data_IF_993544212970
#
_entry.id   IF_993544212970
#
_cell.length_a   1.000
_cell.length_b   1.000
_cell.length_c   1.000
_cell.angle_alpha   90.00
_cell.angle_beta   90.00
_cell.angle_gamma   90.00
#
_symmetry.space_group_name_H-M   'P 1'
#
loop_
_entity.id
_entity.type
_entity.pdbx_description
1 polymer ?
#
# COMPACT_ATOMS: atom_id res chain seq x y z
N UNK A 1 -19.73 -11.69 49.14
CA UNK A 1 -20.18 -10.93 48.08
C UNK A 1 -18.26 -9.33 48.22
N UNK A 2 -17.98 -8.86 49.10
CA UNK A 2 -16.96 -8.48 49.40
C UNK A 2 -15.75 -9.18 48.61
N UNK A 3 -15.17 -10.51 49.10
CA UNK A 3 -14.58 -11.25 48.89
C UNK A 3 -14.42 -11.82 47.18
N UNK A 4 -15.60 -11.47 46.31
CA UNK A 4 -15.57 -11.89 45.31
C UNK A 4 -15.26 -10.53 43.92
N UNK A 5 -15.69 -9.44 44.32
CA UNK A 5 -15.55 -8.02 44.26
C UNK A 5 -13.89 -7.89 43.87
N UNK A 6 -13.51 -8.09 45.12
CA UNK A 6 -12.09 -7.78 45.59
C UNK A 6 -10.98 -8.44 44.22
N UNK A 7 -11.74 -10.14 43.94
CA UNK A 7 -10.75 -10.87 42.98
C UNK A 7 -10.76 -10.32 41.75
N UNK A 8 -12.40 -10.18 41.73
CA UNK A 8 -12.89 -9.34 40.70
C UNK A 8 -11.66 -7.82 39.83
N UNK A 9 -11.83 -7.37 41.06
CA UNK A 9 -11.30 -5.56 40.93
C UNK A 9 -9.53 -6.63 40.63
N UNK A 10 -9.13 -7.31 41.00
CA UNK A 10 -7.52 -7.70 41.62
C UNK A 10 -7.35 -8.26 40.40
N UNK A 11 -8.56 -8.98 39.26
CA UNK A 11 -7.83 -9.80 38.12
C UNK A 11 -7.98 -8.88 36.63
N UNK A 12 -8.88 -7.58 36.91
CA UNK A 12 -8.88 -6.80 36.25
C UNK A 12 -7.80 -5.75 35.88
N UNK A 13 -7.23 -4.99 37.07
CA UNK A 13 -5.79 -4.61 37.33
C UNK A 13 -4.99 -5.46 36.78
N UNK A 14 -4.72 -6.48 36.85
CA UNK A 14 -3.53 -7.33 36.79
C UNK A 14 -3.70 -7.68 35.45
N UNK A 15 -5.11 -7.99 34.60
CA UNK A 15 -5.04 -7.67 33.23
C UNK A 15 -4.56 -6.60 32.24
N UNK A 16 -5.08 -5.30 33.11
CA UNK A 16 -4.74 -4.37 32.90
C UNK A 16 -3.67 -3.39 32.79
N UNK A 17 -2.57 -3.82 33.39
CA UNK A 17 -1.34 -3.97 33.63
C UNK A 17 -0.48 -4.59 32.81
N UNK A 18 -0.80 -5.59 32.77
CA UNK A 18 -0.22 -6.80 31.98
C UNK A 18 -0.22 -6.13 29.99
N UNK A 19 -1.43 -5.95 30.10
CA UNK A 19 -2.12 -5.46 28.91
C UNK A 19 -1.33 -4.15 28.30
N UNK A 20 -1.36 -3.15 29.51
CA UNK A 20 -0.74 -1.66 28.87
C UNK A 20 0.95 -1.48 29.01
N UNK A 21 1.43 -2.89 29.70
CA UNK A 21 3.29 -2.96 29.74
C UNK A 21 3.19 -3.87 28.19
N UNK A 22 2.51 -4.89 27.34
CA UNK A 22 2.60 -5.40 26.23
C UNK A 22 2.85 -4.47 25.23
N UNK A 23 1.32 -3.34 25.30
CA UNK A 23 1.07 -2.62 24.51
C UNK A 23 2.16 -1.79 24.13
N UNK A 24 3.01 -1.11 25.35
CA UNK A 24 3.62 0.24 25.22
C UNK A 24 5.38 -0.80 24.85
N UNK A 25 5.56 -1.64 24.24
CA UNK A 25 6.86 -2.11 23.94
C UNK A 25 6.35 -2.70 22.40
N UNK A 26 5.33 -3.04 22.41
CA UNK A 26 4.35 -3.39 20.39
C UNK A 26 5.16 -1.68 19.84
N UNK A 27 6.21 -1.76 19.04
CA UNK A 27 6.89 -0.95 18.32
C UNK A 27 6.33 -1.39 16.53
N UNK A 28 5.39 -1.72 17.08
CA UNK A 28 4.43 -2.42 15.93
C UNK A 28 3.84 -1.39 14.84
N UNK A 29 5.03 -0.57 13.73
CA UNK A 29 4.24 0.22 12.88
C UNK A 29 3.60 -0.17 12.10
N UNK A 30 2.52 0.36 12.28
CA UNK A 30 0.82 -0.08 11.43
C UNK A 30 1.20 -0.42 10.12
N UNK A 31 0.82 -1.25 9.37
CA UNK A 31 1.03 -1.39 7.96
C UNK A 31 0.40 -0.34 7.35
N UNK A 32 -0.01 0.54 7.58
CA UNK A 32 -0.29 1.75 6.91
C UNK A 32 1.07 2.82 6.90
N UNK A 33 1.12 2.75 8.37
CA UNK A 33 2.90 3.79 8.13
C UNK A 33 3.81 2.96 7.26
N UNK A 34 3.98 1.87 7.22
CA UNK A 34 5.11 0.98 6.38
C UNK A 34 4.33 1.26 4.68
N UNK A 35 3.86 1.13 4.40
CA UNK A 35 2.98 1.91 3.33
C UNK A 35 3.50 3.17 2.72
N UNK A 36 2.69 4.41 3.87
CA UNK A 36 3.35 5.26 3.41
C UNK A 36 4.06 5.84 3.19
N UNK A 37 5.41 5.41 4.47
CA UNK A 37 7.28 5.25 4.25
C UNK A 37 7.21 5.41 2.81
N UNK A 38 6.76 3.75 1.94
CA UNK A 38 7.59 3.39 0.82
C UNK A 38 6.90 4.30 0.05
N UNK A 39 5.85 4.55 0.13
CA UNK A 39 4.91 5.72 -1.25
C UNK A 39 5.44 6.84 -1.39
N UNK A 40 6.22 7.36 0.10
CA UNK A 40 6.77 8.51 -0.08
C UNK A 40 7.36 9.31 -0.50
N UNK A 41 8.71 7.80 -0.96
CA UNK A 41 9.10 8.12 -1.84
C UNK A 41 9.18 8.62 -2.92
N UNK A 42 8.18 8.42 -3.72
CA UNK A 42 7.83 8.79 -4.94
C UNK A 42 7.66 10.01 -5.13
N UNK A 43 6.56 10.66 -4.23
CA UNK A 43 6.36 12.18 -3.86
C UNK A 43 7.38 13.01 -4.07
N UNK A 44 8.93 12.97 -3.64
CA UNK A 44 9.86 13.17 -4.20
C UNK A 44 10.33 13.69 -5.20
N UNK A 45 9.77 12.67 -6.20
CA UNK A 45 10.54 12.85 -7.53
C UNK A 45 9.32 13.50 -9.07
N UNK A 46 7.75 13.48 -7.97
CA UNK A 46 7.18 13.82 -8.51
C UNK A 46 6.57 15.22 -8.79
N UNK A 47 6.56 15.72 -9.88
CA UNK A 47 6.26 17.14 -10.39
C UNK A 47 4.43 17.13 -9.87
N UNK A 48 4.46 18.32 -8.91
CA UNK A 48 3.40 18.76 -8.16
C UNK A 48 1.88 18.80 -8.86
N UNK A 49 1.31 18.63 -10.00
CA UNK A 49 0.50 18.27 -10.75
C UNK A 49 0.12 17.91 -11.92
N UNK A 50 0.84 16.43 -11.85
CA UNK A 50 0.38 15.14 -12.84
C UNK A 50 -0.43 14.22 -12.54
N UNK A 51 -0.99 13.45 -13.13
CA UNK A 51 -1.92 12.11 -13.10
C UNK A 51 -1.09 11.25 -13.14
N UNK A 52 -0.86 10.34 -12.15
CA UNK A 52 -0.31 8.53 -12.59
C UNK A 52 -1.22 7.80 -12.74
N UNK A 53 -0.87 6.56 -13.52
CA UNK A 53 -1.41 5.64 -13.84
C UNK A 53 -1.03 4.27 -12.84
N UNK A 54 -1.39 3.63 -12.31
CA UNK A 54 -0.58 2.45 -11.39
C UNK A 54 -0.79 1.26 -12.02
N UNK A 55 0.13 0.31 -11.41
CA UNK A 55 -0.04 -1.21 -11.78
C UNK A 55 0.74 -2.02 -10.98
N UNK A 56 0.05 -3.32 -11.20
CA UNK A 56 0.68 -4.21 -10.09
C UNK A 56 0.29 -5.31 -10.18
N UNK A 57 1.07 -6.42 -9.74
CA UNK A 57 1.06 -8.19 -10.37
C UNK A 57 -0.11 -8.64 -10.60
N UNK A 58 -1.56 -7.76 -10.01
CA UNK A 58 -2.98 -8.23 -10.63
C UNK A 58 -3.07 -7.24 -11.95
N UNK A 59 -3.45 -7.46 -12.89
CA UNK A 59 -4.26 -7.13 -13.66
C UNK A 59 -4.94 -5.83 -13.94
N UNK A 60 -5.35 -4.74 -13.87
CA UNK A 60 -6.05 -3.55 -13.34
C UNK A 60 -7.52 -4.06 -13.74
N UNK A 61 -7.77 -4.76 -14.81
CA UNK A 61 -9.39 -4.98 -14.68
C UNK A 61 -9.74 -5.94 -13.98
N UNK A 62 -9.06 -6.77 -13.48
CA UNK A 62 -9.23 -7.90 -12.36
C UNK A 62 -8.86 -7.84 -10.96
N UNK A 63 -8.76 -6.34 -10.91
CA UNK A 63 -8.46 -5.50 -9.64
C UNK A 63 -9.67 -5.57 -8.95
N UNK A 64 -10.18 -4.38 -10.07
CA UNK A 64 -11.61 -4.10 -9.26
C UNK A 64 -13.06 -4.97 -9.02
N UNK A 65 -13.00 -5.45 -10.62
CA UNK A 65 -13.92 -6.72 -10.74
C UNK A 65 -13.78 -7.82 -9.46
N UNK A 66 -12.82 -8.27 -8.69
CA UNK A 66 -12.84 -9.39 -7.79
C UNK A 66 -13.27 -8.32 -6.32
N UNK A 67 -13.99 -6.79 -6.51
CA UNK A 67 -14.12 -7.04 -4.75
C UNK A 67 -15.31 -7.77 -3.76
N UNK A 68 -15.83 -8.39 -4.96
CA UNK A 68 -17.09 -8.81 -4.22
C UNK A 68 -16.55 -10.48 -4.03
N UNK A 69 -15.52 -11.04 -4.36
CA UNK A 69 -14.75 -12.23 -4.28
C UNK A 69 -14.00 -12.23 -3.05
N UNK A 70 -13.69 -11.43 -2.57
CA UNK A 70 -12.32 -11.41 -1.67
C UNK A 70 -11.12 -11.97 -1.51
N UNK A 71 -11.19 -12.21 -2.77
CA UNK A 71 -9.86 -12.07 -3.94
C UNK A 71 -8.84 -10.73 -4.29
N UNK A 72 -7.18 -11.20 -3.92
CA UNK A 72 -6.62 -9.76 -4.01
C UNK A 72 -7.25 -8.94 -3.49
N UNK A 73 -7.56 -8.52 -1.94
CA UNK A 73 -7.49 -8.05 -1.16
C UNK A 73 -6.56 -7.01 -0.92
N UNK A 74 -5.67 -7.33 -1.03
CA UNK A 74 -4.33 -6.94 -0.70
C UNK A 74 -3.77 -6.22 -1.59
N UNK A 75 -4.18 -6.17 -2.71
CA UNK A 75 -3.44 -5.44 -4.19
C UNK A 75 -4.24 -4.41 -4.15
N UNK A 76 -5.90 -4.63 -3.82
CA UNK A 76 -6.81 -3.51 -3.98
C UNK A 76 -6.44 -2.63 -2.77
N UNK A 77 -6.76 -2.76 -1.70
CA UNK A 77 -5.81 -1.87 -0.54
C UNK A 77 -5.03 -0.97 -0.99
N UNK A 78 -3.57 -1.55 -1.47
CA UNK A 78 -2.66 -1.02 -1.92
C UNK A 78 -2.56 0.07 -2.75
N UNK A 79 -3.53 -0.32 -3.52
CA UNK A 79 -4.24 0.78 -4.77
C UNK A 79 -4.60 2.30 -3.42
N UNK A 80 -5.44 1.86 -3.22
CA UNK A 80 -6.37 3.12 -2.52
C UNK A 80 -5.21 3.39 -1.47
N UNK A 81 -4.48 2.53 -0.98
CA UNK A 81 -3.23 3.67 0.23
C UNK A 81 -2.45 4.29 0.12
N UNK A 82 -1.79 4.49 -1.84
CA UNK A 82 -0.95 4.44 -2.98
C UNK A 82 -2.11 5.83 -3.00
N UNK A 83 -3.31 5.97 -3.58
CA UNK A 83 -3.68 7.17 -3.96
C UNK A 83 -4.07 8.02 -2.70
N UNK A 84 -4.27 7.55 -1.38
CA UNK A 84 -4.26 8.33 -0.63
C UNK A 84 -2.77 8.96 -0.31
N UNK A 85 -1.66 8.20 -0.24
CA UNK A 85 -0.47 8.47 0.36
C UNK A 85 0.25 9.78 -0.73
N UNK A 86 -0.38 9.89 -2.11
CA UNK A 86 0.50 10.74 -3.66
C UNK A 86 -0.85 11.64 -3.26
N UNK A 87 -1.85 11.81 -2.73
CA UNK A 87 -2.77 13.17 -2.55
C UNK A 87 -2.03 14.54 -2.34
N UNK A 88 -2.71 15.25 -3.08
CA UNK A 88 -3.83 15.55 -4.11
C UNK A 88 -3.07 14.83 -5.16
N UNK A 89 -2.60 13.78 -5.70
CA UNK A 89 -1.92 13.89 -7.35
C UNK A 89 -2.77 12.64 -7.34
N UNK A 90 -3.42 12.61 -8.30
CA UNK A 90 -4.86 11.63 -9.06
C UNK A 90 -4.19 10.51 -9.39
N UNK A 91 -4.09 9.44 -8.83
CA UNK A 91 -3.75 7.84 -9.89
C UNK A 91 -4.99 7.23 -9.87
N UNK A 92 -4.60 6.56 -11.12
CA UNK A 92 -5.42 5.88 -11.86
C UNK A 92 -5.03 4.39 -12.03
N UNK A 93 -5.87 3.97 -11.65
CA UNK A 93 -6.24 1.97 -12.12
C UNK A 93 -5.65 1.78 -13.88
N UNK A 94 -4.69 1.80 -14.25
CA UNK A 94 -4.38 1.92 -15.84
C UNK A 94 -3.04 2.43 -16.00
N UNK A 95 -2.20 1.47 -16.60
CA UNK A 95 -1.31 1.76 -17.49
C UNK A 95 -1.21 2.87 -18.47
N UNK A 96 -2.29 3.53 -19.06
CA UNK A 96 -1.76 4.92 -19.88
C UNK A 96 -1.78 6.08 -19.73
N UNK A 97 -1.34 6.77 -18.37
CA UNK A 97 -0.81 7.68 -18.13
C UNK A 97 0.84 8.09 -18.62
N UNK A 98 1.20 8.83 -18.66
CA UNK A 98 2.19 9.42 -18.96
C UNK A 98 3.46 8.79 -17.70
N UNK A 99 3.15 9.35 -16.60
CA UNK A 99 3.84 8.09 -15.78
C UNK A 99 2.92 7.33 -15.03
N UNK A 100 3.33 6.28 -14.46
CA UNK A 100 3.06 5.05 -14.06
C UNK A 100 3.55 4.57 -12.95
N UNK A 101 3.09 4.35 -10.97
CA UNK A 101 3.53 3.70 -10.20
C UNK A 101 3.44 2.17 -10.41
N UNK A 102 4.35 1.23 -10.73
CA UNK A 102 4.44 0.09 -10.18
C UNK A 102 4.52 -0.22 -8.93
N UNK A 103 3.75 -0.93 -8.56
CA UNK A 103 3.90 -1.44 -7.17
C UNK A 103 3.59 -2.94 -7.36
N UNK A 104 5.04 -3.69 -6.81
CA UNK A 104 4.76 -5.00 -7.48
C UNK A 104 5.36 -5.91 -6.01
N UNK A 105 4.59 -6.41 -5.43
CA UNK A 105 4.61 -7.15 -3.55
C UNK A 105 5.19 -8.13 -4.17
N UNK A 106 4.75 -9.10 -4.87
CA UNK A 106 5.35 -10.60 -5.00
C UNK A 106 6.81 -10.58 -5.91
N UNK A 107 7.17 -9.15 -5.83
CA UNK A 107 8.50 -9.39 -6.87
C UNK A 107 8.63 -8.69 -8.00
N UNK A 108 9.58 -8.45 -9.02
CA UNK A 108 9.46 -7.76 -10.30
C UNK A 108 8.80 -8.46 -11.01
N UNK A 109 7.99 -7.05 -11.66
CA UNK A 109 7.04 -7.90 -13.02
C UNK A 109 7.58 -8.33 -14.10
N UNK A 110 6.94 -9.11 -14.57
CA UNK A 110 7.53 -10.39 -15.80
C UNK A 110 8.24 -9.07 -16.87
N UNK A 111 9.24 -8.73 -17.34
CA UNK A 111 10.14 -8.05 -18.52
C UNK A 111 9.20 -7.83 -19.57
N UNK A 112 8.65 -8.72 -20.15
CA UNK A 112 7.45 -9.04 -21.31
C UNK A 112 6.56 -8.15 -21.45
N UNK A 113 5.66 -8.13 -20.01
CA UNK A 113 4.44 -7.77 -19.73
C UNK A 113 4.85 -6.26 -19.67
N UNK A 114 5.86 -5.83 -18.87
CA UNK A 114 6.32 -4.43 -19.39
C UNK A 114 6.53 -3.78 -20.42
N UNK A 115 7.58 -4.86 -21.37
CA UNK A 115 7.52 -4.54 -22.70
C UNK A 115 6.17 -4.15 -23.82
N UNK A 116 5.19 -5.28 -23.20
CA UNK A 116 3.93 -5.14 -24.14
C UNK A 116 3.03 -3.77 -23.14
N UNK A 117 3.43 -3.49 -22.41
CA UNK A 117 2.70 -1.99 -22.00
C UNK A 117 3.71 -0.95 -22.32
N UNK A 118 5.04 -0.99 -23.07
CA UNK A 118 5.61 0.13 -23.31
C UNK A 118 6.07 0.60 -22.05
N UNK A 119 6.20 0.27 -20.94
CA UNK A 119 6.89 0.87 -20.09
C UNK A 119 8.08 0.94 -19.65
N UNK A 120 8.52 1.62 -19.83
CA UNK A 120 10.57 2.18 -19.36
C UNK A 120 10.48 2.61 -17.82
N UNK A 121 11.13 1.83 -16.85
CA UNK A 121 11.57 2.06 -15.66
C UNK A 121 12.27 3.62 -15.30
N UNK A 122 11.98 4.58 -15.09
CA UNK A 122 12.64 5.91 -14.43
C UNK A 122 13.30 6.16 -13.36
N UNK A 123 12.94 5.62 -12.04
CA UNK A 123 13.31 5.09 -11.00
C UNK A 123 12.80 3.82 -10.39
N UNK A 124 13.78 2.91 -9.79
CA UNK A 124 13.62 1.95 -9.15
C UNK A 124 13.59 2.63 -7.55
N UNK A 125 13.09 2.59 -6.36
CA UNK A 125 12.67 2.41 -5.30
C UNK A 125 13.04 1.73 -4.11
N UNK A 126 13.35 0.44 -4.93
CA UNK A 126 13.39 -0.81 -3.95
C UNK A 126 11.96 -1.46 -3.57
N UNK A 127 12.27 -2.33 -3.53
CA UNK A 127 10.95 -3.75 -2.81
C UNK A 127 9.76 -3.42 -3.61
N UNK A 128 10.47 -3.71 -5.27
CA UNK A 128 9.12 -3.90 -6.13
C UNK A 128 8.28 -2.59 -6.63
N UNK A 129 8.44 -1.47 -6.27
CA UNK A 129 8.21 -0.09 -6.32
C UNK A 129 9.06 0.62 -7.18
N UNK A 130 8.35 1.02 -8.67
CA UNK A 130 8.92 1.43 -9.41
C UNK A 130 7.81 2.71 -10.43
N UNK A 131 8.86 3.91 -10.73
CA UNK A 131 8.25 4.80 -11.36
C UNK A 131 8.65 4.39 -12.77
N UNK A 132 7.59 4.60 -13.54
CA UNK A 132 7.31 4.16 -15.57
C UNK A 132 7.39 5.39 -15.75
N UNK A 133 8.00 5.49 -17.20
CA UNK A 133 7.38 6.15 -18.55
C UNK A 133 6.58 5.05 -18.93
N UNK A 134 5.55 5.37 -19.61
CA UNK A 134 4.92 5.40 -20.63
C UNK A 134 4.87 5.74 -22.17
N UNK A 135 5.34 5.18 -23.16
CA UNK A 135 5.29 5.79 -24.23
C UNK A 135 3.97 5.88 -25.09
N UNK A 136 3.47 7.03 -25.39
CA UNK A 136 2.24 7.44 -25.96
C UNK A 136 0.83 7.48 -24.92
N UNK A 137 1.36 7.54 -23.72
CA UNK A 137 0.24 7.80 -22.64
C UNK A 137 -0.45 8.99 -23.07
N UNK A 138 -2.31 9.46 -22.63
CA UNK A 138 -2.72 10.24 -22.39
C UNK A 138 -2.43 11.31 -21.77
#
# INVERSE_FOLDING_TARGET
MILLIAVAVYANLTLLYTRVHLYAELKQTDPVTIHEQRIEQIRKVLPPSKVLGYVTTVENEKLLLKERSFLNVEFLAQYYLTQYTLAPVFVYNSPDYPLVVGNFLDGPADPAWIREKKLTPLHDFGDGLILYRKEGGR
#
